data_IF_665212714945
#
_entry.id   IF_665212714945
#
_cell.length_a   1.000
_cell.length_b   1.000
_cell.length_c   1.000
_cell.angle_alpha   90.00
_cell.angle_beta   90.00
_cell.angle_gamma   90.00
#
_symmetry.space_group_name_H-M   'P 1'
#
loop_
_entity.id
_entity.type
_entity.pdbx_description
1 polymer ?
#
# COMPACT_ATOMS: atom_id res chain seq x y z
N UNK A 1 5.15 29.85 23.80
CA UNK A 1 5.14 29.04 22.38
C UNK A 1 5.94 27.78 21.63
N UNK A 2 5.31 26.86 21.78
CA UNK A 2 5.51 25.71 21.35
C UNK A 2 6.21 25.95 19.52
N UNK A 3 7.13 25.43 19.25
CA UNK A 3 7.62 25.79 17.94
C UNK A 3 7.60 24.22 17.23
N UNK A 4 6.79 24.27 16.36
CA UNK A 4 6.07 23.40 15.57
C UNK A 4 7.14 23.02 14.84
N UNK A 5 8.19 21.94 14.98
CA UNK A 5 8.81 21.58 13.94
C UNK A 5 8.06 20.98 12.55
N UNK A 6 7.86 21.38 11.61
CA UNK A 6 7.18 21.05 10.47
C UNK A 6 8.19 20.85 9.36
N UNK A 7 8.75 20.11 9.11
CA UNK A 7 10.05 19.59 8.03
C UNK A 7 9.46 19.30 6.55
N UNK A 8 9.54 20.38 5.52
CA UNK A 8 8.95 20.69 4.44
C UNK A 8 9.20 19.42 3.61
N UNK A 9 8.23 18.65 3.19
CA UNK A 9 8.61 17.93 2.03
C UNK A 9 9.25 18.59 0.81
N UNK A 10 10.10 17.92 0.39
CA UNK A 10 11.54 18.88 -0.78
C UNK A 10 10.93 17.23 -2.32
N UNK A 11 9.82 17.89 -2.83
CA UNK A 11 9.48 17.22 -3.90
C UNK A 11 11.03 17.19 -4.68
N UNK A 12 11.32 16.00 -5.80
CA UNK A 12 12.51 15.87 -6.47
C UNK A 12 12.12 14.64 -7.65
N UNK A 13 12.38 15.83 -8.67
CA UNK A 13 11.80 15.93 -9.91
C UNK A 13 11.66 14.05 -11.01
N UNK A 14 12.07 12.97 -10.01
CA UNK A 14 11.86 11.40 -10.10
C UNK A 14 10.76 11.36 -10.20
N UNK A 15 9.48 11.43 -10.14
CA UNK A 15 8.36 11.20 -10.07
C UNK A 15 7.50 10.80 -9.35
N UNK A 16 6.66 10.64 -8.72
CA UNK A 16 5.92 9.82 -7.05
C UNK A 16 5.98 8.92 -7.50
N UNK A 17 6.74 8.00 -6.36
CA UNK A 17 6.80 6.38 -5.62
C UNK A 17 5.79 6.52 -5.14
N UNK A 18 4.86 5.95 -4.94
CA UNK A 18 3.58 5.84 -4.12
C UNK A 18 3.66 3.88 -3.17
N UNK A 19 3.96 3.86 -2.01
CA UNK A 19 4.08 2.78 -1.54
C UNK A 19 2.99 2.55 -0.47
N UNK A 20 2.16 1.71 -1.15
CA UNK A 20 1.14 1.40 0.47
C UNK A 20 1.54 0.20 0.98
N UNK A 21 1.04 -0.05 2.37
CA UNK A 21 1.22 -0.67 3.12
C UNK A 21 0.22 -1.15 4.28
N UNK A 22 0.19 -2.19 4.94
CA UNK A 22 -1.01 -2.60 5.82
C UNK A 22 -0.35 -3.22 7.14
N UNK A 23 -0.48 -2.43 8.12
CA UNK A 23 0.13 -3.17 9.31
C UNK A 23 -0.91 -3.65 10.37
N UNK A 24 -1.09 -4.94 10.64
CA UNK A 24 -2.09 -5.38 11.50
C UNK A 24 -1.61 -5.48 12.81
N UNK A 25 -2.81 -4.79 13.98
CA UNK A 25 -2.48 -4.73 15.19
C UNK A 25 -2.08 -6.23 16.09
N UNK A 26 -2.48 -7.38 15.56
CA UNK A 26 -2.73 -8.43 16.19
C UNK A 26 -1.24 -9.34 16.03
N UNK A 27 -0.15 -8.81 15.43
CA UNK A 27 0.93 -9.57 14.90
C UNK A 27 0.45 -11.15 14.53
N UNK A 28 -0.48 -11.01 14.02
CA UNK A 28 -0.94 -12.78 13.64
C UNK A 28 -0.45 -12.96 12.23
N UNK A 29 -0.28 -14.15 12.09
CA UNK A 29 -0.30 -14.65 10.62
C UNK A 29 -1.45 -14.70 9.75
N UNK A 30 -1.31 -14.05 8.99
CA UNK A 30 -2.39 -12.88 8.21
C UNK A 30 -2.18 -14.41 6.92
N UNK A 31 -3.64 -14.63 6.61
CA UNK A 31 -4.07 -15.87 6.05
C UNK A 31 -4.69 -15.28 4.69
N UNK A 32 -4.70 -15.81 3.43
CA UNK A 32 -5.19 -15.42 2.14
C UNK A 32 -6.38 -14.23 2.22
N UNK A 33 -7.37 -14.78 3.50
CA UNK A 33 -8.69 -13.99 3.56
C UNK A 33 -8.27 -12.86 3.38
N UNK A 34 -7.81 -12.72 4.89
CA UNK A 34 -6.95 -11.11 5.25
C UNK A 34 -6.20 -10.39 4.08
N UNK A 35 -5.82 -11.12 3.80
CA UNK A 35 -4.76 -10.92 2.47
C UNK A 35 -5.93 -9.94 1.76
N UNK A 36 -6.78 -10.66 0.98
CA UNK A 36 -7.31 -10.36 0.03
C UNK A 36 -8.47 -9.24 0.55
N UNK A 37 -8.86 -8.76 1.69
CA UNK A 37 -9.73 -7.85 2.23
C UNK A 37 -9.19 -6.60 2.74
N UNK A 38 -7.69 -6.67 2.87
CA UNK A 38 -6.77 -5.51 3.13
C UNK A 38 -6.26 -5.08 1.75
N UNK A 39 -6.15 -5.85 0.73
CA UNK A 39 -5.92 -5.23 -0.57
C UNK A 39 -7.56 -4.84 -1.22
N UNK A 40 -8.20 -5.29 -0.74
CA UNK A 40 -9.51 -4.70 -1.99
C UNK A 40 -10.16 -3.35 -0.89
N UNK A 41 -9.90 -3.93 0.79
CA UNK A 41 -10.14 -2.53 1.54
C UNK A 41 -9.38 -1.06 1.34
N UNK A 42 -8.21 -1.48 0.85
CA UNK A 42 -6.55 -0.49 0.93
C UNK A 42 -6.14 0.17 -0.05
N UNK A 43 -6.10 -1.13 -0.72
CA UNK A 43 -5.05 -0.59 -2.10
C UNK A 43 -6.39 -0.31 -2.77
N UNK A 44 -7.24 -0.81 -3.42
CA UNK A 44 -7.83 0.20 -4.14
C UNK A 44 -8.37 1.65 -3.96
N UNK A 45 -8.56 1.58 -2.94
CA UNK A 45 -8.80 3.11 -2.30
C UNK A 45 -7.76 3.83 -2.13
N UNK A 46 -6.52 3.43 -2.17
CA UNK A 46 -5.08 4.26 -2.69
C UNK A 46 -5.00 4.57 -3.93
N UNK A 47 -5.44 3.47 -4.85
CA UNK A 47 -5.39 3.89 -5.96
C UNK A 47 -6.15 5.19 -6.64
N UNK A 48 -7.55 4.51 -6.21
CA UNK A 48 -8.61 6.10 -6.37
C UNK A 48 -8.14 7.00 -5.73
N UNK A 49 -7.45 7.17 -4.79
CA UNK A 49 -7.23 8.59 -3.95
C UNK A 49 -5.83 9.30 -4.58
N UNK A 50 -4.84 8.14 -5.10
CA UNK A 50 -3.96 8.47 -5.67
C UNK A 50 -3.89 9.33 -6.75
N UNK A 51 -4.64 9.50 -8.03
CA UNK A 51 -5.00 9.54 -9.06
C UNK A 51 -4.00 9.22 -10.53
N UNK A 52 -3.40 7.85 -9.99
CA UNK A 52 -2.66 7.35 -11.09
C UNK A 52 -3.04 6.42 -11.76
N UNK A 53 -3.01 6.70 -13.26
CA UNK A 53 -4.25 5.60 -13.89
C UNK A 53 -3.82 4.32 -13.80
N UNK A 54 -4.59 3.37 -13.78
CA UNK A 54 -4.76 1.91 -13.44
C UNK A 54 -3.81 1.39 -14.07
N UNK A 55 -3.53 1.65 -15.48
CA UNK A 55 -2.41 1.01 -15.77
C UNK A 55 -0.76 1.69 -15.88
N UNK A 56 -0.98 2.54 -15.35
CA UNK A 56 0.29 2.56 -14.44
C UNK A 56 0.82 2.03 -13.40
N UNK A 57 0.22 1.61 -12.96
CA UNK A 57 0.32 0.87 -11.53
C UNK A 57 1.04 -0.61 -11.46
N UNK A 58 2.00 -0.38 -11.15
CA UNK A 58 2.81 -1.96 -11.00
C UNK A 58 2.79 -2.62 -9.27
N UNK A 59 2.24 -3.34 -9.46
CA UNK A 59 1.83 -4.33 -8.52
C UNK A 59 3.57 -4.82 -7.88
N UNK A 60 3.94 -4.70 -6.30
CA UNK A 60 4.84 -5.10 -5.95
C UNK A 60 4.69 -5.64 -4.32
N UNK A 61 5.07 -7.52 -4.50
CA UNK A 61 4.40 -7.89 -3.27
C UNK A 61 6.07 -9.24 -2.95
N UNK A 62 5.87 -9.38 -2.12
CA UNK A 62 6.94 -10.42 -1.74
C UNK A 62 6.47 -11.90 -2.51
N UNK A 63 7.24 -12.88 -2.71
CA UNK A 63 7.04 -14.19 -2.90
C UNK A 63 5.94 -15.49 -1.70
N UNK A 64 5.75 -14.31 -0.82
CA UNK A 64 5.02 -15.26 0.55
C UNK A 64 4.18 -16.25 -0.57
N UNK A 65 4.03 -17.85 -0.18
CA UNK A 65 2.54 -18.28 -0.34
C UNK A 65 1.11 -17.84 -0.56
N UNK A 66 0.92 -17.11 0.42
CA UNK A 66 -0.25 -16.13 0.49
C UNK A 66 -0.53 -15.31 -0.50
N UNK A 67 0.09 -14.36 -0.84
CA UNK A 67 0.46 -13.63 -2.23
C UNK A 67 0.29 -14.15 -3.45
N UNK A 68 0.56 -15.20 -3.34
CA UNK A 68 0.70 -16.15 -4.83
C UNK A 68 -0.49 -17.17 -4.89
N UNK A 69 -1.15 -16.90 -3.70
CA UNK A 69 -2.55 -17.93 -3.82
C UNK A 69 -3.61 -17.65 -5.23
N UNK A 70 -4.59 -18.92 -5.05
CA UNK A 70 -5.39 -18.58 -6.38
C UNK A 70 -6.57 -17.75 -6.29
N UNK A 71 -6.70 -17.28 -4.91
CA UNK A 71 -7.74 -16.53 -4.36
C UNK A 71 -6.76 -15.14 -4.08
N UNK A 72 -5.82 -14.84 -4.25
CA UNK A 72 -5.05 -13.15 -4.44
C UNK A 72 -4.94 -12.89 -6.09
N UNK A 73 -4.85 -13.87 -7.02
CA UNK A 73 -4.45 -13.44 -8.58
C UNK A 73 -5.87 -13.04 -9.02
#
# INVERSE_FOLDING_TARGET
>A
ILTREVKGIVKFGGGPLMVWGCIGWNGGRMDAEHYVSILEGGLLQSMEDSGIPADEVIPQQDNDPKHTSRRAQ
#
